data_IF_482645351051
#
_entry.id   IF_482645351051
#
_cell.length_a   1.000
_cell.length_b   1.000
_cell.length_c   1.000
_cell.angle_alpha   90.00
_cell.angle_beta   90.00
_cell.angle_gamma   90.00
#
_symmetry.space_group_name_H-M   'P 1'
#
loop_
_entity.id
_entity.type
_entity.pdbx_description
1 polymer ?
#
# COMPACT_ATOMS: atom_id res chain seq x y z
N UNK A 1 0.47 -20.71 2.67
CA UNK A 1 -0.45 -20.29 3.29
C UNK A 1 -0.73 -18.93 3.66
N UNK A 2 -1.52 -18.34 2.70
CA UNK A 2 -1.88 -17.03 2.98
C UNK A 2 -1.09 -16.41 4.25
N UNK A 3 -0.59 -14.62 3.95
CA UNK A 3 -0.67 -13.88 5.34
C UNK A 3 -0.48 -13.09 4.57
N UNK A 4 -1.27 -12.48 5.22
CA UNK A 4 -2.16 -10.98 5.19
C UNK A 4 -0.99 -10.03 6.36
N UNK A 5 -0.26 -9.69 5.84
CA UNK A 5 0.92 -8.57 6.06
C UNK A 5 0.56 -7.35 7.22
N UNK A 6 -0.90 -6.96 6.61
CA UNK A 6 -1.40 -6.24 7.45
C UNK A 6 -2.63 -6.27 8.54
N UNK A 7 -3.16 -8.14 8.78
CA UNK A 7 -3.97 -8.36 9.28
C UNK A 7 -3.85 -8.13 10.71
N UNK A 8 -2.52 -8.41 11.54
CA UNK A 8 -2.28 -7.56 12.91
C UNK A 8 -2.33 -6.49 13.41
N UNK A 9 -2.36 -5.44 12.28
CA UNK A 9 -2.64 -4.23 12.31
C UNK A 9 -4.16 -3.56 12.52
N UNK A 10 -4.71 -4.82 11.63
CA UNK A 10 -6.31 -4.55 11.73
C UNK A 10 -7.04 -4.91 13.09
N UNK A 11 -6.29 -5.70 13.70
CA UNK A 11 -6.47 -6.40 14.98
C UNK A 11 -5.67 -5.41 16.18
N UNK A 12 -5.17 -4.19 16.17
CA UNK A 12 -4.48 -3.12 16.55
C UNK A 12 -5.53 -2.40 17.83
N UNK A 13 -4.94 -1.84 18.82
CA UNK A 13 -6.33 -1.58 19.58
C UNK A 13 -6.32 0.34 19.09
N UNK A 14 -5.12 0.67 18.65
CA UNK A 14 -4.87 1.91 18.25
C UNK A 14 -5.53 1.99 16.55
N UNK A 15 -6.40 3.15 16.87
CA UNK A 15 -7.24 3.80 16.11
C UNK A 15 -6.58 3.59 14.60
N UNK A 16 -5.48 4.52 14.67
CA UNK A 16 -4.52 4.92 13.34
C UNK A 16 -4.31 4.08 13.15
N UNK A 17 -3.05 2.87 13.96
CA UNK A 17 -2.71 1.97 13.02
C UNK A 17 -4.36 1.28 12.58
N UNK A 18 -5.26 0.51 13.33
CA UNK A 18 -6.24 0.06 12.19
C UNK A 18 -6.64 0.30 11.33
N UNK A 19 -7.14 1.32 10.98
CA UNK A 19 -7.65 2.55 9.58
C UNK A 19 -6.42 1.95 8.69
N UNK A 20 -5.31 3.00 8.80
CA UNK A 20 -4.44 2.49 7.98
C UNK A 20 -4.05 0.97 7.60
N UNK A 21 -4.03 0.16 8.13
CA UNK A 21 -3.72 -1.30 8.08
C UNK A 21 -5.03 -1.73 7.07
N UNK A 22 -6.09 -1.42 7.21
CA UNK A 22 -6.94 -1.82 6.57
C UNK A 22 -7.32 -0.75 5.45
N UNK A 23 -6.82 -0.03 5.27
CA UNK A 23 -6.94 1.07 3.88
C UNK A 23 -5.95 0.02 3.10
N UNK A 24 -4.48 -0.41 3.78
CA UNK A 24 -3.76 -0.75 2.71
C UNK A 24 -3.70 -2.24 2.08
N UNK A 25 -4.99 -2.72 3.51
CA UNK A 25 -5.34 -4.15 3.09
C UNK A 25 -6.64 -3.90 1.97
N UNK A 26 -7.23 -2.96 1.92
CA UNK A 26 -8.10 -3.19 0.51
C UNK A 26 -7.63 -2.36 -0.99
N UNK A 27 -6.99 -1.50 -0.22
CA UNK A 27 -5.92 -0.81 -1.84
C UNK A 27 -5.50 -2.01 -2.50
N UNK A 28 -4.92 -3.18 -1.53
CA UNK A 28 -3.59 -3.94 -2.36
C UNK A 28 -4.80 -5.71 -2.96
N UNK A 29 -5.88 -5.37 -2.23
CA UNK A 29 -6.44 -6.32 -2.23
C UNK A 29 -7.73 -6.11 -3.66
N UNK A 30 -8.01 -5.04 -3.96
CA UNK A 30 -8.60 -4.49 -4.91
C UNK A 30 -7.66 -4.83 -6.43
N UNK A 31 -5.91 -4.55 -6.39
CA UNK A 31 -5.37 -4.88 -7.21
C UNK A 31 -5.26 -6.37 -7.42
N UNK A 32 -5.73 -7.47 -6.31
CA UNK A 32 -5.29 -8.77 -6.76
C UNK A 32 -6.86 -8.84 -7.34
N UNK A 33 -7.80 -8.60 -7.34
CA UNK A 33 -9.01 -8.73 -8.22
C UNK A 33 -9.04 -8.91 -9.44
N UNK A 34 -8.11 -7.52 -9.94
CA UNK A 34 -7.90 -7.55 -11.10
C UNK A 34 -6.55 -8.29 -11.84
N UNK A 35 -5.98 -9.77 -10.93
CA UNK A 35 -5.18 -9.97 -11.45
C UNK A 35 -3.74 -9.24 -11.12
N UNK A 36 -3.74 -8.28 -10.65
CA UNK A 36 -2.45 -7.37 -10.29
C UNK A 36 -1.71 -8.26 -8.99
N UNK A 37 -0.08 -7.68 -8.89
CA UNK A 37 0.50 -8.01 -7.82
C UNK A 37 1.31 -6.89 -7.33
N UNK A 38 1.50 -6.61 -6.09
CA UNK A 38 2.35 -5.61 -5.91
C UNK A 38 3.36 -6.16 -5.06
N UNK A 39 4.23 -4.99 -5.25
CA UNK A 39 5.61 -5.27 -5.08
C UNK A 39 5.58 -5.75 -3.75
N UNK A 40 7.02 -6.27 -2.87
CA UNK A 40 7.79 -6.36 -1.77
C UNK A 40 7.96 -4.73 -1.23
N UNK A 41 8.64 -4.17 -1.90
CA UNK A 41 8.99 -3.03 -1.73
C UNK A 41 7.75 -2.13 -0.95
N UNK A 42 6.18 -2.08 -1.90
CA UNK A 42 5.29 -1.42 -1.38
C UNK A 42 4.92 -2.23 -0.23
N UNK A 43 5.14 -3.33 0.14
CA UNK A 43 4.09 -3.51 1.43
C UNK A 43 5.01 -2.84 2.78
N UNK A 44 6.72 -3.16 2.57
CA UNK A 44 7.30 -2.63 3.74
C UNK A 44 7.11 -1.42 3.38
N UNK A 45 7.02 -0.60 2.14
CA UNK A 45 6.63 1.18 2.96
C UNK A 45 4.93 1.40 3.15
N UNK A 46 4.45 0.21 2.78
CA UNK A 46 2.88 0.42 3.72
C UNK A 46 3.35 0.02 5.11
N UNK A 47 3.65 -0.51 5.47
CA UNK A 47 4.17 -0.83 6.86
C UNK A 47 4.70 -0.21 7.61
N UNK A 48 5.71 0.86 6.78
CA UNK A 48 6.34 2.31 7.38
C UNK A 48 5.09 3.04 7.62
N UNK A 49 4.56 3.31 6.96
CA UNK A 49 3.51 4.48 7.23
C UNK A 49 2.51 3.94 7.57
N UNK A 50 2.02 2.54 8.25
CA UNK A 50 0.97 2.27 9.38
C UNK A 50 1.31 2.62 10.88
N UNK A 51 2.85 2.31 10.74
CA UNK A 51 3.67 2.72 12.17
C UNK A 51 3.66 4.11 12.05
N UNK A 52 3.84 4.98 11.19
CA UNK A 52 3.99 6.19 11.42
C UNK A 52 5.17 7.26 11.27
N UNK A 53 5.92 5.96 10.76
CA UNK A 53 7.44 6.16 10.32
C UNK A 53 7.36 7.23 9.05
N UNK A 54 6.84 7.29 8.42
CA UNK A 54 6.51 7.96 7.06
C UNK A 54 4.51 8.58 6.49
N UNK A 55 4.80 9.57 6.02
CA UNK A 55 3.70 9.89 5.61
C UNK A 55 3.18 9.70 4.27
N UNK A 56 1.92 9.42 4.25
CA UNK A 56 1.68 8.50 2.86
C UNK A 56 2.10 9.43 1.49
N UNK A 57 2.45 10.60 1.24
CA UNK A 57 3.23 11.56 0.67
C UNK A 57 4.28 11.13 0.66
N UNK A 58 5.23 10.92 1.42
CA UNK A 58 6.26 10.18 1.74
C UNK A 58 6.21 9.19 0.91
N UNK A 59 5.30 7.92 1.31
CA UNK A 59 5.34 6.85 0.96
C UNK A 59 5.49 6.82 -0.78
N UNK A 60 4.71 7.67 -1.50
CA UNK A 60 4.37 7.95 -2.70
C UNK A 60 5.81 8.63 -3.47
N UNK A 61 6.78 9.34 -2.94
CA UNK A 61 7.74 9.56 -2.99
C UNK A 61 8.62 8.50 -3.18
N UNK A 62 8.58 7.82 -2.09
CA UNK A 62 9.84 6.62 -2.16
C UNK A 62 9.33 5.50 -3.24
N UNK A 63 8.14 5.25 -3.91
CA UNK A 63 8.04 4.33 -4.84
C UNK A 63 8.20 5.12 -6.57
N UNK A 64 8.10 6.38 -6.62
CA UNK A 64 8.42 6.96 -7.79
C UNK A 64 9.86 6.67 -7.55
N UNK A 65 10.88 7.23 -6.53
CA UNK A 65 12.38 6.82 -6.57
C UNK A 65 12.92 5.62 -6.78
N UNK A 66 11.86 4.46 -6.27
CA UNK A 66 12.08 3.39 -6.86
C UNK A 66 12.04 2.84 -7.75
N UNK A 67 11.26 3.44 -8.30
CA UNK A 67 11.06 2.93 -10.09
C UNK A 67 11.71 3.66 -10.67
N UNK A 68 12.11 4.82 -11.00
CA UNK A 68 12.85 5.91 -11.56
C UNK A 68 14.68 4.60 -11.62
N UNK A 69 14.87 4.19 -10.33
CA UNK A 69 16.25 3.75 -10.44
C UNK A 69 15.80 1.87 -10.89
N UNK A 70 14.67 1.59 -10.55
CA UNK A 70 14.07 -0.04 -10.97
C UNK A 70 13.19 0.23 -12.15
N UNK A 71 13.58 0.39 -13.62
CA UNK A 71 12.55 0.61 -14.21
C UNK A 71 12.19 -0.78 -14.63
N UNK A 72 10.71 -1.09 -14.97
CA UNK A 72 10.52 -2.58 -15.45
C UNK A 72 11.10 -2.61 -16.63
N UNK A 73 11.37 -3.67 -17.25
CA UNK A 73 12.49 -4.42 -17.73
C UNK A 73 11.64 -4.96 -18.94
N UNK A 74 10.22 -5.57 -18.29
CA UNK A 74 8.91 -6.33 -19.49
C UNK A 74 8.29 -5.46 -19.17
N UNK A 75 7.58 -5.42 -20.60
CA UNK A 75 6.37 -4.24 -20.89
C UNK A 75 4.96 -4.91 -19.98
N UNK A 76 5.12 -5.98 -20.11
CA UNK A 76 3.65 -6.73 -19.61
C UNK A 76 3.47 -6.67 -17.64
N UNK A 77 4.79 -6.15 -17.29
CA UNK A 77 4.88 -6.15 -15.77
C UNK A 77 4.02 -4.99 -15.60
N UNK A 78 2.81 -4.97 -14.55
CA UNK A 78 2.10 -4.28 -14.36
C UNK A 78 2.19 -3.51 -12.75
N UNK A 79 3.27 -4.43 -12.20
CA UNK A 79 3.73 -4.02 -10.48
C UNK A 79 3.55 -2.74 -10.29
N UNK A 80 4.47 -2.00 -11.11
CA UNK A 80 4.36 -0.28 -11.05
C UNK A 80 3.43 -0.04 -11.28
N UNK A 81 2.52 0.02 -11.71
CA UNK A 81 0.75 0.28 -12.01
C UNK A 81 0.53 0.24 -10.53
N UNK A 82 0.41 -0.95 -10.32
CA UNK A 82 -0.83 -1.43 -8.54
C UNK A 82 0.05 -1.08 -7.37
N UNK A 83 1.40 -0.68 -7.51
CA UNK A 83 1.75 -0.02 -6.31
C UNK A 83 1.39 1.42 -6.48
N UNK A 84 1.41 2.04 -7.97
CA UNK A 84 1.33 3.60 -7.45
C UNK A 84 -0.72 3.53 -7.35
N UNK A 85 -1.33 2.89 -7.89
CA UNK A 85 -2.84 3.05 -7.67
C UNK A 85 -3.09 2.34 -5.89
N UNK A 86 -2.30 1.64 -5.59
CA UNK A 86 -2.52 1.40 -4.11
C UNK A 86 -2.14 2.20 -3.30
N UNK A 87 -1.02 3.25 -3.32
CA UNK A 87 -1.06 4.58 -2.71
C UNK A 87 -1.68 5.15 -2.76
N UNK A 88 -2.43 5.91 -4.31
CA UNK A 88 -3.43 6.48 -4.27
C UNK A 88 -4.43 6.45 -3.90
N UNK A 89 -5.23 4.87 -3.60
CA UNK A 89 -6.31 4.45 -3.23
C UNK A 89 -6.23 5.05 -1.69
N UNK A 90 -5.26 4.57 -0.95
CA UNK A 90 -5.02 4.77 0.36
C UNK A 90 -5.04 6.30 0.86
N UNK A 91 -4.36 7.17 0.00
CA UNK A 91 -4.38 8.43 -0.35
C UNK A 91 -5.63 9.23 -0.17
N UNK A 92 -6.61 8.50 -0.82
CA UNK A 92 -7.85 9.00 -1.14
C UNK A 92 -9.13 8.54 0.40
N UNK A 93 -8.77 7.50 0.77
CA UNK A 93 -9.31 6.53 1.75
C UNK A 93 -8.88 7.54 3.23
N UNK A 94 -7.69 8.32 3.32
CA UNK A 94 -7.31 9.02 4.17
C UNK A 94 -7.59 10.57 3.83
N UNK A 95 -8.23 10.84 3.20
CA UNK A 95 -8.14 12.50 3.19
C UNK A 95 -9.71 12.33 3.22
N UNK A 96 -10.91 11.21 3.11
CA UNK A 96 -12.26 11.30 2.82
C UNK A 96 -12.22 10.93 3.66
N UNK A 97 -11.98 10.07 5.12
CA UNK A 97 -11.59 9.49 6.36
C UNK A 97 -12.41 8.02 6.12
N UNK A 98 -12.05 7.40 6.94
CA UNK A 98 -12.13 5.95 7.49
C UNK A 98 -13.82 5.82 8.26
N UNK A 99 -14.76 5.09 7.88
CA UNK A 99 -15.71 4.93 8.73
C UNK A 99 -15.95 3.46 9.10
N UNK A 100 -15.49 2.66 10.07
CA UNK A 100 -15.56 1.58 10.22
C UNK A 100 -16.61 1.08 11.56
#
# INVERSE_FOLDING_TARGET
MNQDPFKEYIRESEPNKREKGYAWQTAIGLQAVDGLKTSKYLIDTAIRNIEGDISIDEANSLLNSYYEENPKQDPGDRTEEADKVSVRIVKILSETGFSF
#
